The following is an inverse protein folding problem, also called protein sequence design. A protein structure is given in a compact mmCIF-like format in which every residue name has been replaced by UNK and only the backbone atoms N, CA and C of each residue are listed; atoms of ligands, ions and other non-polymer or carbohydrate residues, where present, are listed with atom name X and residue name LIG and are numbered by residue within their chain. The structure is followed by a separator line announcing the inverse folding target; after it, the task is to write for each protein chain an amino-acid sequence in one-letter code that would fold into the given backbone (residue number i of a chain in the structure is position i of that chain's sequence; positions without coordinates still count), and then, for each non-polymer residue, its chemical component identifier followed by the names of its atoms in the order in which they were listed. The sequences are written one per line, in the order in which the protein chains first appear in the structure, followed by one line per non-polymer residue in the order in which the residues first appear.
data_IF_370510044384
#
_entry.id   IF_370510044384
#
_cell.length_a   1.000
_cell.length_b   1.000
_cell.length_c   1.000
_cell.angle_alpha   90.00
_cell.angle_beta   90.00
_cell.angle_gamma   90.00
#
_symmetry.space_group_name_H-M   'P 1'
#
loop_
_entity.id
_entity.type
_entity.pdbx_description
1 polymer ?
#
# COMPACT_ATOMS: atom_id res chain seq x y z
N UNK A 1 -23.11 -26.65 -45.36
CA UNK A 1 -23.71 -25.99 -43.67
C UNK A 1 -23.01 -25.93 -42.47
N UNK A 2 -21.97 -26.33 -42.25
CA UNK A 2 -21.43 -25.89 -41.00
C UNK A 2 -20.56 -24.30 -40.92
N UNK A 3 -20.59 -24.24 -41.87
CA UNK A 3 -19.78 -23.00 -41.94
C UNK A 3 -20.78 -21.45 -41.11
N UNK A 4 -22.40 -21.75 -41.90
CA UNK A 4 -23.27 -20.65 -41.42
C UNK A 4 -23.66 -20.72 -39.97
N UNK A 5 -23.55 -21.64 -39.11
CA UNK A 5 -23.92 -22.12 -38.07
C UNK A 5 -22.87 -21.49 -36.99
N UNK A 6 -21.47 -21.23 -37.56
CA UNK A 6 -20.53 -20.82 -36.86
C UNK A 6 -20.47 -19.21 -36.75
N UNK A 7 -20.82 -18.84 -38.34
CA UNK A 7 -20.70 -16.97 -38.38
C UNK A 7 -21.79 -16.53 -37.57
N UNK A 8 -23.32 -17.30 -37.27
CA UNK A 8 -23.98 -17.03 -36.39
C UNK A 8 -23.81 -16.84 -34.73
N UNK A 9 -22.77 -17.86 -34.38
CA UNK A 9 -22.70 -18.08 -33.38
C UNK A 9 -21.35 -17.12 -32.96
N UNK A 10 -20.68 -16.63 -33.40
CA UNK A 10 -19.72 -15.48 -33.39
C UNK A 10 -20.71 -13.83 -33.62
N UNK A 11 -21.89 -14.08 -34.16
CA UNK A 11 -22.69 -13.00 -34.54
C UNK A 11 -23.24 -13.06 -32.92
N UNK A 12 -23.58 -14.04 -31.95
CA UNK A 12 -24.56 -13.95 -31.23
C UNK A 12 -23.43 -13.75 -30.09
N UNK A 13 -22.38 -13.52 -29.84
CA UNK A 13 -21.12 -13.64 -28.74
C UNK A 13 -20.36 -12.03 -28.98
N UNK A 14 -21.19 -11.24 -29.59
CA UNK A 14 -21.19 -9.26 -30.41
C UNK A 14 -22.08 -8.63 -29.72
N UNK A 15 -23.16 -9.25 -29.48
CA UNK A 15 -24.66 -8.61 -28.64
C UNK A 15 -24.83 -8.72 -27.13
N UNK A 16 -23.47 -9.36 -26.53
CA UNK A 16 -24.34 -9.76 -25.17
C UNK A 16 -23.30 -8.05 -24.71
N UNK A 17 -24.38 -7.13 -24.80
CA UNK A 17 -23.79 -5.65 -24.01
C UNK A 17 -24.49 -5.44 -23.04
N UNK A 18 -23.52 -4.50 -22.49
CA UNK A 18 -24.45 -3.63 -21.67
C UNK A 18 -25.31 -3.95 -20.48
N UNK A 19 -24.26 -3.79 -19.45
CA UNK A 19 -24.52 -3.56 -17.96
C UNK A 19 -25.04 -1.99 -17.72
N UNK A 20 -26.31 -2.11 -17.77
CA UNK A 20 -26.59 -0.65 -17.70
C UNK A 20 -26.58 -0.23 -16.10
N UNK A 21 -26.07 0.48 -15.84
CA UNK A 21 -25.97 1.44 -14.46
C UNK A 21 -27.47 2.45 -13.99
N UNK A 22 -28.39 1.40 -13.23
CA UNK A 22 -29.08 2.19 -12.97
C UNK A 22 -28.28 2.94 -12.02
N UNK A 23 -28.84 4.44 -12.25
CA UNK A 23 -28.67 5.63 -11.14
C UNK A 23 -29.62 5.16 -9.97
N UNK A 24 -29.86 5.40 -8.80
CA UNK A 24 -30.79 5.37 -7.72
C UNK A 24 -30.65 6.64 -7.24
N UNK A 25 -31.62 7.50 -7.88
CA UNK A 25 -31.44 8.72 -7.15
C UNK A 25 -32.48 9.07 -6.14
N UNK A 26 -32.12 8.73 -4.86
CA UNK A 26 -32.54 9.21 -3.59
C UNK A 26 -32.55 10.52 -2.89
N UNK A 27 -33.77 11.13 -3.31
CA UNK A 27 -34.11 11.94 -2.33
C UNK A 27 -34.43 12.32 -1.05
N UNK A 28 -33.20 12.48 -0.01
CA UNK A 28 -33.43 12.84 1.20
C UNK A 28 -33.69 14.13 1.61
N UNK A 29 -34.94 14.21 2.00
CA UNK A 29 -35.85 15.89 2.21
C UNK A 29 -34.68 16.75 3.26
N UNK A 30 -35.29 17.92 3.05
CA UNK A 30 -34.60 18.65 3.82
C UNK A 30 -35.93 18.93 5.19
N UNK A 31 -35.18 19.36 6.18
CA UNK A 31 -35.88 19.54 7.47
C UNK A 31 -34.99 19.73 8.42
N UNK A 32 -35.07 20.97 9.02
CA UNK A 32 -34.65 22.47 8.97
C UNK A 32 -34.52 21.85 10.61
N UNK A 33 -33.54 22.43 11.44
CA UNK A 33 -33.40 22.80 12.97
C UNK A 33 -32.10 23.04 13.29
N UNK A 34 -31.91 24.03 14.03
CA UNK A 34 -31.06 25.02 14.23
C UNK A 34 -30.21 25.16 15.14
N UNK A 35 -28.81 26.19 14.92
CA UNK A 35 -28.13 26.58 16.16
C UNK A 35 -27.32 26.13 17.02
N UNK A 36 -25.76 25.62 16.95
CA UNK A 36 -24.74 26.42 17.77
C UNK A 36 -23.50 26.75 17.70
N UNK A 37 -23.12 27.74 18.08
CA UNK A 37 -21.54 28.40 17.49
C UNK A 37 -20.80 27.91 17.75
N UNK A 38 -19.55 28.44 16.70
CA UNK A 38 -18.38 29.60 17.36
C UNK A 38 -17.16 28.20 17.17
N UNK A 39 -16.55 27.95 15.67
CA UNK A 39 -15.04 27.85 15.87
C UNK A 39 -14.30 28.27 16.67
N UNK A 40 -13.54 28.25 17.95
CA UNK A 40 -12.33 28.86 18.35
C UNK A 40 -11.10 28.32 18.20
N UNK A 41 -10.26 29.07 17.83
CA UNK A 41 -8.82 28.54 17.11
C UNK A 41 -8.24 28.37 18.22
N UNK A 42 -7.72 27.17 18.98
CA UNK A 42 -6.38 27.17 20.08
C UNK A 42 -5.45 26.43 19.33
N UNK A 43 -4.34 27.00 18.66
CA UNK A 43 -3.01 27.17 19.69
C UNK A 43 -3.05 26.27 20.00
N UNK A 44 -1.52 25.62 19.08
CA UNK A 44 -0.02 24.67 19.55
C UNK A 44 -0.51 24.59 21.40
N UNK A 45 -0.37 23.04 21.54
CA UNK A 45 -0.40 22.98 22.79
C UNK A 45 0.90 21.43 22.22
N UNK A 46 1.85 21.91 22.30
CA UNK A 46 3.58 21.03 22.36
C UNK A 46 2.82 20.44 24.19
N UNK A 47 2.40 19.36 23.82
CA UNK A 47 2.35 17.88 25.32
C UNK A 47 3.79 17.75 25.05
N UNK A 48 4.87 18.82 26.19
CA UNK A 48 5.78 18.00 26.71
C UNK A 48 5.86 16.84 27.59
N UNK A 49 6.36 15.64 26.45
CA UNK A 49 7.08 14.70 27.20
C UNK A 49 7.97 14.44 28.31
N UNK A 50 7.47 13.32 29.54
CA UNK A 50 8.56 13.51 30.62
C UNK A 50 9.52 12.66 30.26
N UNK A 51 10.77 12.55 29.77
CA UNK A 51 11.69 11.41 29.83
C UNK A 51 12.17 11.22 31.62
N UNK A 52 11.27 10.04 31.74
CA UNK A 52 11.83 9.31 33.06
C UNK A 52 13.19 8.96 32.42
N UNK A 53 13.92 9.29 33.51
CA UNK A 53 15.73 8.90 33.59
C UNK A 53 15.42 7.52 34.09
N UNK A 54 16.38 6.74 33.87
CA UNK A 54 16.03 5.25 34.93
C UNK A 54 17.10 5.38 36.08
N UNK A 55 16.34 4.76 36.97
CA UNK A 55 16.86 3.57 37.49
C UNK A 55 15.88 3.00 38.60
N UNK A 56 15.39 1.48 39.16
CA UNK A 56 14.83 0.66 39.88
C UNK A 56 14.90 -0.40 39.00
N UNK A 57 14.94 -1.25 40.10
CA UNK A 57 14.95 -3.27 39.42
C UNK A 57 13.34 -3.31 39.63
N UNK A 58 13.39 -4.38 39.04
CA UNK A 58 11.92 -5.57 39.37
C UNK A 58 10.62 -4.99 38.53
N UNK A 59 10.17 -5.92 37.97
CA UNK A 59 8.84 -6.69 37.18
C UNK A 59 8.27 -5.96 35.91
N UNK A 60 9.48 -6.39 34.80
CA UNK A 60 8.29 -6.04 33.19
C UNK A 60 7.85 -7.60 34.08
N UNK A 61 6.49 -7.48 33.23
CA UNK A 61 5.70 -8.47 33.20
C UNK A 61 5.75 -8.91 31.70
N UNK A 62 6.85 -9.62 31.35
CA UNK A 62 7.08 -10.36 30.50
C UNK A 62 6.72 -11.63 30.39
N UNK A 63 5.58 -11.50 29.91
CA UNK A 63 4.28 -12.90 30.16
C UNK A 63 3.78 -12.98 28.13
N UNK A 64 4.53 -12.67 27.62
CA UNK A 64 4.07 -12.83 25.93
C UNK A 64 4.95 -14.17 25.52
N UNK A 65 5.87 -14.91 26.43
CA UNK A 65 6.67 -15.75 25.96
C UNK A 65 6.02 -17.52 26.30
N UNK A 66 5.01 -17.19 26.67
CA UNK A 66 4.42 -18.39 27.42
C UNK A 66 2.98 -19.38 26.58
N UNK A 67 3.07 -18.92 25.22
CA UNK A 67 1.86 -19.64 24.38
C UNK A 67 2.38 -20.50 22.97
N UNK A 68 2.64 -21.83 22.97
CA UNK A 68 3.57 -22.56 22.32
C UNK A 68 2.90 -21.94 20.85
N UNK A 69 1.48 -21.54 20.54
CA UNK A 69 0.73 -21.12 19.16
C UNK A 69 1.69 -19.86 18.77
N UNK A 70 1.95 -19.37 19.56
CA UNK A 70 2.73 -17.70 18.92
C UNK A 70 4.24 -17.89 18.01
N UNK A 71 5.10 -18.70 18.84
CA UNK A 71 6.31 -19.39 18.14
C UNK A 71 5.99 -19.84 16.81
N UNK A 72 5.23 -20.61 16.82
CA UNK A 72 4.55 -21.77 15.58
C UNK A 72 3.84 -20.77 14.70
N UNK A 73 3.24 -19.79 14.75
CA UNK A 73 2.69 -18.63 13.75
C UNK A 73 3.98 -17.90 12.70
N UNK A 74 4.95 -17.53 13.82
CA UNK A 74 6.17 -16.49 13.92
C UNK A 74 6.92 -17.43 12.16
N UNK A 75 7.32 -18.94 12.87
CA UNK A 75 7.60 -19.55 12.04
C UNK A 75 7.31 -20.02 10.71
N UNK A 76 6.12 -19.57 10.57
CA UNK A 76 5.11 -20.09 9.28
C UNK A 76 5.77 -18.58 8.32
N UNK A 77 5.80 -17.67 8.58
CA UNK A 77 5.36 -16.34 8.22
C UNK A 77 6.69 -16.37 7.99
N UNK A 78 7.98 -15.84 8.70
CA UNK A 78 9.32 -15.95 8.24
C UNK A 78 9.57 -16.55 7.32
N UNK A 79 9.73 -18.05 7.20
CA UNK A 79 9.53 -18.97 5.57
C UNK A 79 9.13 -18.61 4.37
N UNK A 80 7.98 -17.82 5.06
CA UNK A 80 7.14 -17.49 3.81
C UNK A 80 7.75 -16.29 2.96
N UNK A 81 8.15 -15.48 3.93
CA UNK A 81 9.34 -14.48 3.84
C UNK A 81 10.04 -14.57 2.67
N UNK A 82 11.37 -15.48 3.11
CA UNK A 82 12.64 -16.26 2.99
C UNK A 82 11.57 -16.57 1.99
N UNK A 83 10.88 -17.84 1.44
CA UNK A 83 10.61 -18.22 0.03
C UNK A 83 10.51 -16.54 -0.77
N UNK A 84 9.55 -15.90 -0.44
CA UNK A 84 10.00 -14.04 -1.23
C UNK A 84 11.11 -13.64 -1.47
N UNK A 85 12.06 -13.97 -0.77
CA UNK A 85 13.45 -13.10 -0.92
C UNK A 85 14.43 -14.22 -2.05
N UNK A 86 14.11 -15.62 -1.26
CA UNK A 86 15.10 -16.32 -2.37
C UNK A 86 14.38 -16.10 -4.23
N UNK A 87 12.96 -15.74 -4.27
CA UNK A 87 12.46 -15.86 -5.38
C UNK A 87 12.79 -14.42 -5.70
N UNK A 88 13.33 -13.55 -4.98
CA UNK A 88 14.14 -12.00 -5.76
C UNK A 88 15.48 -11.98 -6.03
N UNK A 89 15.95 -12.58 -4.97
CA UNK A 89 17.20 -13.01 -5.25
C UNK A 89 17.37 -13.70 -6.52
N UNK A 90 17.16 -14.41 -6.93
CA UNK A 90 17.31 -15.28 -8.20
C UNK A 90 16.66 -14.21 -9.24
N UNK A 91 15.80 -13.79 -8.89
CA UNK A 91 15.37 -13.10 -10.21
C UNK A 91 15.95 -11.60 -10.92
N UNK A 92 16.38 -10.98 -9.82
CA UNK A 92 17.18 -9.25 -10.00
C UNK A 92 17.72 -8.68 -8.12
N UNK A 93 17.98 -9.57 -7.22
CA UNK A 93 18.07 -8.35 -5.89
C UNK A 93 17.08 -7.35 -5.78
N UNK A 94 16.51 -6.91 -6.50
CA UNK A 94 15.22 -5.57 -6.46
C UNK A 94 13.90 -6.33 -6.64
N UNK A 95 13.18 -5.91 -5.58
CA UNK A 95 11.50 -6.43 -5.48
C UNK A 95 10.75 -4.90 -6.61
N UNK A 96 10.74 -5.68 -7.51
CA UNK A 96 9.99 -4.82 -8.68
C UNK A 96 8.49 -5.24 -8.37
N UNK A 97 7.68 -3.64 -8.40
CA UNK A 97 6.37 -3.93 -8.12
C UNK A 97 6.03 -3.43 -9.72
N UNK A 98 6.44 -4.67 -10.80
CA UNK A 98 5.60 -4.28 -12.08
C UNK A 98 4.43 -4.88 -12.17
N UNK A 99 3.53 -4.06 -12.74
CA UNK A 99 1.85 -4.18 -13.19
C UNK A 99 1.41 -2.97 -12.13
N UNK A 100 2.24 -2.30 -10.70
CA UNK A 100 1.26 -1.13 -10.44
C UNK A 100 2.02 0.32 -10.91
N UNK A 101 1.27 0.91 -11.87
CA UNK A 101 1.81 2.07 -12.03
C UNK A 101 0.62 3.24 -11.02
N UNK A 102 1.21 4.02 -10.25
CA UNK A 102 0.71 5.18 -9.65
C UNK A 102 0.44 6.11 -10.68
N UNK A 103 -1.00 6.71 -11.00
CA UNK A 103 -1.55 7.90 -11.89
C UNK A 103 -2.11 8.60 -10.90
N UNK A 104 -1.70 9.98 -10.86
CA UNK A 104 -2.47 10.96 -9.70
C UNK A 104 -2.47 12.53 -10.06
N UNK A 105 -3.74 13.29 -10.44
CA UNK A 105 -3.34 14.69 -10.74
C UNK A 105 -3.18 15.46 -9.65
N UNK A 106 -2.39 16.47 -10.41
CA UNK A 106 -1.86 17.05 -8.96
C UNK A 106 -3.12 18.15 -9.09
N UNK A 107 -2.98 18.70 -7.76
CA UNK A 107 -4.29 19.55 -6.92
C UNK A 107 -3.18 21.26 -7.15
N UNK A 108 -1.44 21.52 -7.01
CA UNK A 108 -1.15 22.51 -7.41
C UNK A 108 -0.72 22.44 -8.68
N UNK A 109 -1.18 22.16 -9.74
CA UNK A 109 -0.82 22.19 -10.85
C UNK A 109 -2.07 22.01 -11.87
N UNK A 110 -1.75 21.65 -13.48
CA UNK A 110 -2.69 21.03 -14.20
C UNK A 110 -1.99 20.06 -14.49
N UNK A 111 -1.20 19.44 -13.86
CA UNK A 111 -0.41 18.15 -14.85
C UNK A 111 -1.12 16.97 -13.87
N UNK A 112 -0.79 15.68 -14.99
CA UNK A 112 -0.92 14.57 -14.31
C UNK A 112 0.16 13.96 -14.05
N UNK A 113 0.18 13.09 -12.96
CA UNK A 113 1.44 12.49 -12.19
C UNK A 113 1.59 11.03 -12.68
N UNK A 114 2.86 10.24 -13.08
CA UNK A 114 2.54 8.84 -13.82
C UNK A 114 4.30 8.44 -13.13
N UNK A 115 3.88 7.55 -11.92
CA UNK A 115 5.14 7.16 -11.35
C UNK A 115 5.32 5.37 -12.27
N UNK A 116 6.11 5.01 -12.67
CA UNK A 116 6.88 3.58 -13.32
C UNK A 116 7.92 3.19 -12.83
N UNK A 117 8.43 2.05 -13.25
CA UNK A 117 9.66 1.59 -12.91
C UNK A 117 9.84 1.51 -11.36
N UNK A 118 8.84 1.27 -10.80
CA UNK A 118 9.24 1.00 -9.16
C UNK A 118 9.71 -0.25 -8.46
N UNK A 119 10.69 -0.07 -8.05
CA UNK A 119 11.81 -1.05 -7.12
C UNK A 119 11.88 -0.88 -5.49
N UNK A 120 11.97 -2.06 -4.98
CA UNK A 120 12.43 -1.95 -3.71
C UNK A 120 14.06 -2.14 -3.71
N UNK A 121 14.89 -1.86 -3.40
CA UNK A 121 16.00 -2.34 -3.26
C UNK A 121 16.25 -3.20 -1.89
N UNK A 122 16.20 -4.73 -2.15
CA UNK A 122 15.78 -5.08 -0.41
C UNK A 122 18.00 -5.17 0.57
N UNK A 123 17.92 -5.25 1.11
CA UNK A 123 19.24 -5.20 2.41
C UNK A 123 20.12 -6.15 1.74
N UNK A 124 20.93 -6.68 1.75
CA UNK A 124 21.53 -7.56 1.89
C UNK A 124 21.69 -8.99 3.04
N UNK A 125 21.52 -8.06 3.76
CA UNK A 125 21.35 -8.85 5.17
C UNK A 125 19.84 -9.62 5.45
N UNK A 126 19.94 -10.88 5.96
CA UNK A 126 19.04 -11.65 6.35
C UNK A 126 17.57 -11.67 6.51
N UNK A 127 17.52 -10.13 7.62
CA UNK A 127 16.61 -9.85 8.02
C UNK A 127 15.81 -8.40 7.21
N UNK A 128 15.28 -8.64 5.77
CA UNK A 128 15.04 -7.38 5.37
C UNK A 128 13.48 -6.83 5.76
N UNK A 129 12.80 -8.33 6.50
CA UNK A 129 11.89 -7.89 7.26
C UNK A 129 11.47 -9.00 8.25
N UNK A 130 10.64 -8.65 9.57
CA UNK A 130 10.71 -9.95 10.60
C UNK A 130 9.10 -9.72 10.84
N UNK A 131 9.06 -10.61 11.65
CA UNK A 131 7.69 -10.82 11.97
C UNK A 131 7.59 -10.52 14.07
N UNK A 132 7.34 -8.97 13.90
CA UNK A 132 7.35 -8.35 15.01
C UNK A 132 6.40 -9.06 16.46
N UNK A 133 5.12 -9.58 15.73
CA UNK A 133 4.15 -9.87 16.36
C UNK A 133 3.03 -11.02 15.81
N UNK A 134 2.74 -12.21 16.60
CA UNK A 134 1.94 -13.29 15.77
C UNK A 134 1.03 -13.36 16.86
N UNK A 135 -0.38 -13.07 16.79
CA UNK A 135 -1.14 -13.69 17.91
C UNK A 135 -2.56 -14.16 17.03
N UNK A 136 -2.83 -15.57 17.97
CA UNK A 136 -4.03 -16.02 18.06
C UNK A 136 -5.47 -15.60 18.84
N UNK A 137 -6.01 -15.03 18.52
CA UNK A 137 -7.43 -15.09 19.83
C UNK A 137 -8.24 -16.20 18.99
N UNK A 138 -8.83 -16.97 20.20
CA UNK A 138 -9.84 -17.89 20.55
C UNK A 138 -10.77 -17.25 20.41
N UNK A 139 -11.28 -16.69 20.98
CA UNK A 139 -12.80 -16.11 21.33
C UNK A 139 -12.94 -15.59 19.58
N UNK A 140 -12.74 -15.05 18.62
CA UNK A 140 -13.15 -14.65 17.61
C UNK A 140 -12.82 -15.66 16.57
N UNK A 141 -11.74 -16.26 16.75
CA UNK A 141 -10.98 -17.02 15.38
C UNK A 141 -10.20 -15.94 15.08
N UNK A 142 -9.45 -14.63 15.44
CA UNK A 142 -8.65 -13.89 14.54
C UNK A 142 -7.44 -13.87 14.55
N UNK A 143 -6.72 -13.92 13.96
CA UNK A 143 -4.86 -13.90 13.84
C UNK A 143 -4.50 -12.09 13.69
N UNK A 144 -4.01 -11.66 14.53
CA UNK A 144 -3.63 -10.11 14.61
C UNK A 144 -2.06 -10.71 13.65
N UNK A 145 -1.11 -10.26 13.01
CA UNK A 145 -0.29 -9.85 12.67
C UNK A 145 0.54 -9.21 12.49
N UNK A 146 1.86 -8.42 12.39
CA UNK A 146 2.34 -7.25 12.74
C UNK A 146 4.09 -7.88 12.03
N UNK A 147 4.54 -7.42 10.70
CA UNK A 147 5.73 -7.16 10.02
C UNK A 147 6.39 -6.02 10.62
N UNK A 148 7.96 -5.72 10.48
CA UNK A 148 8.34 -4.63 10.45
C UNK A 148 9.60 -4.82 9.82
N UNK A 149 9.65 -3.77 8.38
CA UNK A 149 11.00 -4.00 7.68
C UNK A 149 12.04 -3.21 8.28
N UNK A 150 13.56 -3.61 7.95
CA UNK A 150 14.58 -2.91 8.29
C UNK A 150 14.36 -1.63 7.23
N UNK A 151 15.91 -0.77 7.08
CA UNK A 151 15.58 0.26 6.38
C UNK A 151 15.64 0.00 4.77
N UNK A 152 14.39 0.27 4.16
CA UNK A 152 13.65 0.25 2.53
C UNK A 152 14.02 1.64 1.83
N UNK A 153 14.39 1.12 0.78
CA UNK A 153 14.93 2.19 0.08
C UNK A 153 13.94 1.80 -1.57
N UNK A 154 12.91 2.70 -1.40
CA UNK A 154 12.50 2.39 -3.03
C UNK A 154 12.56 3.81 -3.84
N UNK A 155 13.07 2.78 -5.50
CA UNK A 155 12.73 3.92 -6.37
C UNK A 155 11.98 3.86 -7.29
N UNK A 156 11.76 5.13 -7.54
CA UNK A 156 10.79 5.18 -8.97
C UNK A 156 11.10 6.10 -9.96
N UNK A 157 10.37 6.36 -11.40
CA UNK A 157 10.97 6.75 -12.44
C UNK A 157 8.68 7.68 -12.08
N UNK A 158 9.11 9.17 -11.97
CA UNK A 158 7.96 9.92 -12.83
C UNK A 158 8.05 10.75 -13.59
N UNK A 159 6.97 10.39 -14.49
CA UNK A 159 6.85 11.45 -15.54
C UNK A 159 5.40 12.27 -15.75
N UNK A 160 5.38 13.98 -15.55
CA UNK A 160 4.46 14.88 -15.78
C UNK A 160 4.01 15.09 -17.23
N UNK A 161 2.80 14.84 -17.24
CA UNK A 161 2.09 15.20 -18.35
C UNK A 161 1.34 16.54 -18.27
N UNK A 162 0.53 17.42 -19.10
CA UNK A 162 0.31 18.27 -19.16
C UNK A 162 -1.45 17.63 -19.64
N UNK A 163 -2.11 18.32 -19.16
CA UNK A 163 -4.01 17.82 -19.19
C UNK A 163 -3.83 17.59 -21.03
N UNK A 164 -3.08 19.31 -21.56
CA UNK A 164 -3.65 19.56 -22.95
C UNK A 164 -2.53 18.46 -23.63
N UNK A 165 -1.89 18.20 -23.28
CA UNK A 165 -1.27 17.16 -24.12
C UNK A 165 -1.54 15.77 -24.75
N UNK A 166 -2.15 15.38 -23.34
CA UNK A 166 -3.18 13.77 -23.35
C UNK A 166 -3.55 13.72 -24.39
N UNK A 167 -4.28 14.78 -24.93
CA UNK A 167 -5.52 14.60 -25.65
C UNK A 167 -4.94 14.15 -27.49
N UNK A 168 -3.72 14.69 -27.88
CA UNK A 168 -3.21 14.11 -28.86
C UNK A 168 -1.97 12.96 -28.79
N UNK A 169 -2.57 11.51 -29.66
CA UNK A 169 -1.88 10.55 -29.72
C UNK A 169 -1.41 9.55 -28.94
N UNK A 170 -0.73 8.72 -28.82
CA UNK A 170 0.26 7.56 -28.30
C UNK A 170 1.37 8.26 -27.30
N UNK A 171 1.52 9.17 -26.36
CA UNK A 171 2.57 10.25 -25.75
C UNK A 171 3.64 8.89 -25.55
N UNK A 172 4.80 8.55 -26.51
CA UNK A 172 6.15 7.58 -25.71
C UNK A 172 6.90 8.89 -25.15
N UNK A 173 6.66 8.62 -23.45
CA UNK A 173 7.49 9.44 -22.68
C UNK A 173 8.88 10.16 -23.08
N UNK A 174 9.34 11.09 -23.33
CA UNK A 174 10.30 11.35 -23.58
C UNK A 174 11.33 10.97 -22.13
N UNK A 175 12.56 10.32 -22.49
CA UNK A 175 13.52 9.47 -21.18
C UNK A 175 13.68 10.95 -20.59
N UNK A 176 14.14 12.38 -21.36
CA UNK A 176 14.70 13.07 -20.72
C UNK A 176 13.46 13.82 -19.99
N UNK A 177 12.14 14.37 -19.62
CA UNK A 177 11.46 14.47 -19.34
C UNK A 177 10.51 13.48 -17.79
N UNK A 178 11.37 11.98 -17.59
CA UNK A 178 11.57 11.54 -16.57
C UNK A 178 12.45 11.64 -15.52
N UNK A 179 11.59 12.20 -14.12
CA UNK A 179 12.27 12.40 -12.93
C UNK A 179 12.64 10.97 -12.27
N UNK A 180 13.78 11.12 -11.42
CA UNK A 180 13.87 9.68 -10.70
C UNK A 180 13.15 9.89 -8.93
N UNK A 181 12.34 9.33 -8.45
CA UNK A 181 12.02 9.89 -6.74
C UNK A 181 12.73 8.83 -6.13
N UNK A 182 13.43 8.79 -5.25
CA UNK A 182 13.83 7.90 -4.11
C UNK A 182 13.28 8.26 -2.39
N UNK A 183 12.60 7.21 -2.35
CA UNK A 183 11.92 7.36 -1.00
C UNK A 183 13.22 6.03 0.08
N UNK A 184 13.54 6.66 1.26
CA UNK A 184 13.82 5.84 2.02
C UNK A 184 12.65 5.87 3.00
N UNK A 185 12.50 4.17 3.81
CA UNK A 185 11.70 4.38 4.77
C UNK A 185 12.75 3.34 5.84
N UNK A 186 12.42 3.79 7.41
CA UNK A 186 13.46 3.37 8.28
C UNK A 186 12.36 3.00 9.24
N UNK A 187 12.52 1.59 9.78
CA UNK A 187 11.13 1.14 10.96
C UNK A 187 9.66 1.14 10.53
N UNK A 188 9.32 0.92 8.78
CA UNK A 188 7.93 0.37 8.17
C UNK A 188 8.04 -0.07 9.20
N UNK A 189 5.85 -0.51 9.17
CA UNK A 189 5.79 -1.77 9.26
C UNK A 189 4.21 -2.21 8.43
N UNK A 190 3.83 -3.57 8.47
CA UNK A 190 2.56 -3.71 7.89
C UNK A 190 1.78 -4.53 9.55
N UNK A 191 0.51 -4.61 9.61
CA UNK A 191 -0.21 -5.19 10.39
C UNK A 191 -1.06 -5.49 9.35
N UNK A 192 -1.56 -6.87 9.30
CA UNK A 192 -2.66 -8.12 9.09
C UNK A 192 -3.56 -7.98 10.19
N UNK A 193 -4.78 -8.11 10.12
CA UNK A 193 -6.16 -8.89 10.90
C UNK A 193 -6.96 -9.85 9.95
N UNK A 194 -6.61 -10.79 10.34
CA UNK A 194 -7.30 -12.01 9.61
C UNK A 194 -8.65 -12.21 10.30
N UNK A 195 -9.61 -12.75 9.71
CA UNK A 195 -10.68 -13.43 10.15
C UNK A 195 -11.34 -14.22 9.35
N UNK A 196 -12.09 -15.68 10.01
CA UNK A 196 -12.44 -16.36 8.49
C UNK A 196 -13.88 -16.03 7.99
N UNK A 197 -13.78 -16.12 6.56
CA UNK A 197 -15.46 -15.91 6.01
C UNK A 197 -16.12 -16.96 6.11
N UNK A 198 -17.33 -16.52 6.40
CA UNK A 198 -18.59 -18.00 6.42
C UNK A 198 -17.90 -19.00 6.41
N UNK A 199 -18.12 -20.14 6.96
CA UNK A 199 -17.69 -22.11 6.96
C UNK A 199 -19.10 -22.49 6.45
N UNK A 200 -19.43 -22.45 4.66
CA UNK A 200 -19.81 -23.18 4.16
C UNK A 200 -19.40 -24.36 3.80
N UNK A 201 -19.65 -25.52 3.98
CA UNK A 201 -19.32 -26.29 3.43
C UNK A 201 -18.20 -26.69 3.18
N UNK A 202 -17.32 -27.30 3.76
CA UNK A 202 -15.76 -27.74 3.27
C UNK A 202 -15.21 -26.56 2.52
N UNK A 203 -15.27 -25.47 2.26
CA UNK A 203 -14.21 -24.31 1.90
C UNK A 203 -13.85 -23.51 2.60
N UNK A 204 -12.71 -23.29 3.14
CA UNK A 204 -12.30 -22.63 4.24
C UNK A 204 -11.83 -21.25 3.27
N UNK A 205 -12.42 -20.09 3.71
CA UNK A 205 -12.14 -18.90 3.37
C UNK A 205 -11.67 -17.73 4.07
N UNK A 206 -11.52 -16.90 4.34
CA UNK A 206 -10.41 -15.67 5.06
C UNK A 206 -10.38 -14.42 4.59
N UNK A 207 -10.96 -13.80 5.11
CA UNK A 207 -10.78 -11.97 5.18
C UNK A 207 -9.44 -11.65 5.98
N UNK A 208 -8.61 -10.78 5.25
CA UNK A 208 -7.29 -9.85 5.57
C UNK A 208 -7.27 -8.74 5.51
N UNK A 209 -7.53 -8.45 5.73
CA UNK A 209 -7.40 -6.24 5.91
C UNK A 209 -6.12 -6.13 6.72
N UNK A 210 -5.36 -5.49 5.96
CA UNK A 210 -3.79 -4.80 5.67
C UNK A 210 -4.15 -3.58 6.21
N UNK A 211 -2.68 -2.59 7.18
CA UNK A 211 -2.54 -1.31 7.00
C UNK A 211 -1.44 -1.40 7.72
N UNK A 212 -1.02 -0.39 6.73
CA UNK A 212 0.42 0.39 7.11
C UNK A 212 0.90 1.18 8.18
N UNK A 213 1.81 0.58 8.57
CA UNK A 213 2.45 1.39 10.35
C UNK A 213 3.77 2.05 10.00
N UNK A 214 2.93 3.37 10.26
CA UNK A 214 4.06 4.58 9.92
C UNK A 214 5.64 4.46 10.48
N UNK A 215 6.58 4.74 9.61
CA UNK A 215 7.74 4.66 9.83
C UNK A 215 8.23 5.47 11.18
N UNK A 216 9.55 5.00 11.63
CA UNK A 216 9.94 6.14 12.22
C UNK A 216 10.43 7.50 11.97
N UNK A 217 10.90 7.16 10.50
CA UNK A 217 11.77 8.24 9.40
C UNK A 217 11.17 8.07 8.49
N UNK A 218 10.92 8.85 7.43
CA UNK A 218 10.47 9.36 6.29
C UNK A 218 11.55 10.47 5.43
N UNK A 219 12.02 9.82 4.64
CA UNK A 219 12.99 10.65 3.12
C UNK A 219 12.67 10.90 2.15
N UNK A 220 12.11 11.75 1.57
CA UNK A 220 11.89 11.59 0.03
C UNK A 220 13.30 11.90 -0.56
N UNK A 221 13.90 11.60 -1.94
CA UNK A 221 14.95 12.88 -2.62
C UNK A 221 13.66 12.81 -3.99
N UNK A 222 13.83 13.87 -4.57
CA UNK A 222 13.77 14.26 -6.04
C UNK A 222 14.67 14.47 -6.85
N UNK A 223 14.84 14.07 -8.08
CA UNK A 223 16.16 14.26 -8.79
C UNK A 223 15.80 14.09 -10.23
N UNK A 224 16.01 15.60 -11.06
CA UNK A 224 15.43 15.60 -12.15
C UNK A 224 13.63 16.30 -12.12
N UNK A 225 13.21 16.47 -10.96
CA UNK A 225 11.69 17.11 -10.84
C UNK A 225 11.79 18.12 -11.16
N UNK A 226 12.79 18.78 -11.71
CA UNK A 226 12.50 20.38 -12.34
C UNK A 226 11.66 20.62 -13.01
N UNK A 227 10.26 21.15 -12.97
CA UNK A 227 9.50 20.93 -13.78
C UNK A 227 10.28 22.15 -15.33
N UNK A 228 10.12 21.36 -16.37
CA UNK A 228 10.58 22.38 -17.23
C UNK A 228 9.77 23.56 -17.91
N UNK A 229 9.09 24.23 -16.95
CA UNK A 229 8.51 25.78 -17.24
C UNK A 229 9.50 26.30 -18.37
N UNK A 230 10.14 25.84 -19.60
CA UNK A 230 10.56 26.87 -20.62
C UNK A 230 9.43 27.58 -20.70
N UNK A 231 10.30 29.14 -20.08
CA UNK A 231 9.39 30.31 -20.85
C UNK A 231 8.37 30.86 -20.95
N UNK A 232 8.12 31.48 -19.30
CA UNK A 232 7.35 33.00 -19.81
C UNK A 232 7.15 33.00 -17.95
N UNK A 233 7.79 33.29 -16.71
CA UNK A 233 7.12 34.55 -15.90
C UNK A 233 9.00 34.35 -15.32
N UNK A 234 9.39 35.74 -15.16
CA UNK A 234 10.24 36.11 -13.57
C UNK A 234 9.40 36.55 -12.87
N UNK A 235 9.07 35.70 -11.86
CA UNK A 235 7.95 36.15 -10.69
C UNK A 235 8.92 35.24 -9.07
N UNK A 236 9.10 36.04 -8.55
CA UNK A 236 9.23 35.44 -7.08
C UNK A 236 7.96 34.75 -6.66
N UNK A 237 6.52 34.36 -7.65
CA UNK A 237 5.53 34.01 -6.76
C UNK A 237 5.89 32.40 -7.73
N UNK A 238 6.14 31.91 -8.35
CA UNK A 238 6.69 30.94 -9.00
C UNK A 238 7.78 29.98 -8.69
N UNK A 239 8.57 30.55 -7.12
CA UNK A 239 9.33 29.61 -6.16
C UNK A 239 7.90 28.92 -5.15
N UNK A 240 7.18 29.31 -4.67
CA UNK A 240 5.72 28.79 -3.77
C UNK A 240 5.29 27.78 -4.05
N UNK A 241 4.60 27.88 -5.59
CA UNK A 241 4.14 27.02 -6.43
C UNK A 241 4.60 26.12 -7.07
N UNK A 242 5.80 25.91 -7.00
CA UNK A 242 7.48 24.85 -6.86
C UNK A 242 7.37 24.40 -5.82
N UNK A 243 7.54 24.72 -4.91
CA UNK A 243 7.43 24.10 -3.77
C UNK A 243 6.49 23.14 -3.30
N UNK A 244 5.35 24.32 -3.68
CA UNK A 244 3.66 23.55 -3.26
C UNK A 244 3.46 22.20 -3.98
N UNK A 245 3.89 22.08 -5.15
CA UNK A 245 4.01 20.86 -6.31
C UNK A 245 5.20 19.70 -6.04
N UNK A 246 6.20 20.15 -5.60
CA UNK A 246 6.79 19.36 -4.41
C UNK A 246 6.18 18.54 -3.92
N UNK A 247 5.55 19.17 -2.77
CA UNK A 247 5.50 18.21 -1.74
C UNK A 247 4.21 17.59 -2.33
N UNK A 248 3.63 18.14 -2.68
CA UNK A 248 2.41 17.37 -3.14
C UNK A 248 2.96 15.95 -4.02
N UNK A 249 3.65 16.14 -4.61
CA UNK A 249 4.28 14.72 -5.90
C UNK A 249 4.80 13.79 -4.76
N UNK A 250 5.73 14.79 -3.18
CA UNK A 250 6.37 13.93 -1.99
C UNK A 250 5.39 12.96 -2.00
N UNK A 251 3.86 13.82 -1.44
CA UNK A 251 3.41 13.36 -0.79
C UNK A 251 2.13 11.80 -1.27
N UNK A 252 2.05 12.48 -2.82
CA UNK A 252 1.63 11.48 -3.69
C UNK A 252 2.35 10.11 -3.80
N UNK A 253 3.47 9.64 -4.41
CA UNK A 253 4.76 8.82 -4.21
C UNK A 253 4.72 8.02 -2.88
N UNK A 254 4.37 8.84 -1.90
CA UNK A 254 4.64 7.73 -0.36
C UNK A 254 3.20 7.01 -0.49
N UNK A 255 2.00 8.09 -0.44
CA UNK A 255 1.02 7.57 -0.22
C UNK A 255 0.36 6.04 -1.39
N UNK A 256 1.46 6.30 -2.45
CA UNK A 256 1.17 5.09 -3.32
C UNK A 256 1.84 4.10 -2.98
N UNK A 257 3.16 4.29 -2.50
CA UNK A 257 4.09 3.23 -2.32
C UNK A 257 3.40 2.25 -1.38
N UNK A 258 2.73 3.27 -0.33
CA UNK A 258 2.45 2.74 1.04
C UNK A 258 0.87 2.01 0.54
N UNK A 259 0.24 2.18 0.26
CA UNK A 259 -0.30 1.28 -0.60
C UNK A 259 0.14 -0.04 -1.42
N UNK A 260 0.40 0.44 -2.40
CA UNK A 260 1.30 -0.54 -3.05
C UNK A 260 2.33 -1.81 -2.45
N UNK A 261 2.93 -1.47 -1.52
CA UNK A 261 3.80 -1.96 -0.44
C UNK A 261 2.77 -3.21 0.15
N UNK A 262 1.81 -2.67 1.07
CA UNK A 262 0.86 -3.00 1.85
C UNK A 262 0.09 -3.95 0.66
N UNK A 263 -0.36 -4.11 -0.54
CA UNK A 263 -0.93 -4.46 -1.12
C UNK A 263 -0.52 -5.70 -1.43
N UNK A 264 0.97 -5.81 -2.12
CA UNK A 264 2.08 -7.21 -2.35
C UNK A 264 2.04 -7.49 -1.53
N UNK A 265 2.30 -6.83 -0.08
CA UNK A 265 2.50 -8.14 1.31
C UNK A 265 1.32 -8.76 1.42
N UNK A 266 0.18 -8.43 1.71
CA UNK A 266 -1.05 -9.17 1.82
C UNK A 266 -1.06 -10.00 0.73
N UNK A 267 -1.00 -9.87 -0.48
CA UNK A 267 -0.96 -11.00 -1.58
C UNK A 267 0.06 -11.92 -1.33
N UNK A 268 1.10 -11.69 -1.20
CA UNK A 268 2.86 -12.50 -0.96
C UNK A 268 2.07 -13.63 0.42
N UNK A 269 1.55 -12.62 1.27
CA UNK A 269 1.49 -13.67 2.41
C UNK A 269 0.11 -14.48 3.05
N UNK A 270 -1.01 -13.98 2.30
CA UNK A 270 -2.08 -14.51 2.46
C UNK A 270 -2.22 -16.03 2.54
N UNK A 271 -1.51 -16.78 1.56
CA UNK A 271 -1.41 -18.40 1.66
C UNK A 271 -0.69 -18.69 3.03
N UNK A 272 0.14 -18.47 4.14
CA UNK A 272 0.56 -18.43 5.08
C UNK A 272 0.30 -17.83 6.13
N UNK A 273 -0.73 -16.41 5.84
CA UNK A 273 -1.56 -16.56 6.74
C UNK A 273 -2.58 -17.68 6.99
N UNK A 274 -3.43 -17.67 6.08
CA UNK A 274 -4.33 -18.54 5.72
C UNK A 274 -4.32 -19.56 6.54
N UNK A 275 -3.01 -20.58 6.09
CA UNK A 275 -2.60 -21.70 6.66
C UNK A 275 -2.39 -21.27 8.10
N UNK A 276 -2.09 -20.53 8.83
CA UNK A 276 -1.67 -20.83 10.37
C UNK A 276 -2.94 -20.15 10.52
N UNK A 277 -3.73 -19.54 10.71
CA UNK A 277 -5.72 -19.47 10.70
C UNK A 277 -6.29 -20.80 10.82
N UNK A 278 -5.87 -21.50 9.81
CA UNK A 278 -6.66 -22.81 9.38
C UNK A 278 -6.18 -24.14 10.81
N UNK A 279 -4.73 -23.89 10.86
CA UNK A 279 -4.25 -24.58 11.55
C UNK A 279 -4.37 -24.41 13.13
N UNK A 280 -4.78 -22.78 13.39
CA UNK A 280 -4.74 -22.55 14.91
C UNK A 280 -6.29 -22.64 15.34
N UNK A 281 -6.88 -23.28 14.65
CA UNK A 281 -8.57 -23.52 14.14
C UNK A 281 -8.48 -25.31 14.29
N UNK A 282 -7.77 -25.66 14.62
CA UNK A 282 -7.17 -26.86 14.72
C UNK A 282 -7.26 -28.39 12.83
N UNK A 283 -7.80 -27.21 11.95
CA UNK A 283 -7.50 -27.50 10.78
C UNK A 283 -5.98 -28.73 10.46
N UNK A 284 -6.54 -29.08 9.67
CA UNK A 284 -5.42 -30.53 9.12
C UNK A 284 -4.95 -30.13 7.54
N UNK A 285 -4.23 -29.98 7.38
CA UNK A 285 -3.80 -29.18 6.01
C UNK A 285 -3.30 -30.36 4.77
N UNK A 286 -4.10 -30.97 3.93
CA UNK A 286 -3.35 -31.61 3.18
C UNK A 286 -3.23 -31.20 1.90
N UNK A 287 -1.53 -31.39 1.58
CA UNK A 287 -1.30 -30.99 0.37
C UNK A 287 -1.23 -32.28 -0.54
N UNK A 288 -2.51 -32.78 -1.40
CA UNK A 288 -2.51 -33.91 -2.04
C UNK A 288 -1.24 -33.89 -3.19
#
# INVERSE_FOLDING_TARGET
MYLQMWMLFLWALSFTDLVVSIVAEDTASLVDAPDLPGRQNDKFSTAEYPYVRGNGNNLSYDDDDRLPYSRRCSERLENALDQIRRRQIAKQKTLHLNGYSLHQQLRSAPYDMYVTDMRVRLPTSNSWVRVDRCRFNPRNSTLETRLLFNDLTISGKVNLFNGDMLQRAPIDPNPEDSCSMILRLRRAGIGFHTEPIRRERGQFNVKTDSHFLEPGFISVYAYGCEPRLREHRRGFRDEEENEEMSREMEDIFLKGIRSLLTSYMQKELQPAIKETLMRNMGYTISYG
#
